data_IF_523860007514
#
_entry.id   IF_523860007514
#
_cell.length_a   1.000
_cell.length_b   1.000
_cell.length_c   1.000
_cell.angle_alpha   90.00
_cell.angle_beta   90.00
_cell.angle_gamma   90.00
#
_symmetry.space_group_name_H-M   'P 1'
#
loop_
_entity.id
_entity.type
_entity.pdbx_description
1 polymer ?
#
# COMPACT_ATOMS: atom_id res chain seq x y z
N UNK A 1 -8.85 6.09 17.07
CA UNK A 1 -7.97 4.92 15.48
C UNK A 1 -9.71 5.00 15.26
N UNK A 2 -9.69 5.16 13.77
CA UNK A 2 -11.01 4.69 13.18
C UNK A 2 -11.26 2.93 12.78
N UNK A 3 -11.76 2.66 13.62
CA UNK A 3 -12.03 0.79 13.42
C UNK A 3 -13.02 0.44 12.39
N UNK A 4 -12.65 -0.25 11.29
CA UNK A 4 -13.04 -0.66 10.23
C UNK A 4 -14.10 -2.04 10.50
N UNK A 5 -15.09 -2.08 9.58
CA UNK A 5 -16.09 -3.37 10.25
C UNK A 5 -16.14 -4.09 9.15
N UNK A 6 -16.01 -5.49 9.29
CA UNK A 6 -16.32 -6.36 7.85
C UNK A 6 -17.91 -7.89 8.50
N UNK A 7 -18.22 -7.62 7.69
CA UNK A 7 -19.80 -8.60 7.79
C UNK A 7 -19.29 -9.64 7.56
N UNK A 8 -19.81 -10.24 8.54
CA UNK A 8 -19.91 -12.30 8.47
C UNK A 8 -20.11 -12.66 6.63
N UNK A 9 -19.14 -13.52 6.07
CA UNK A 9 -20.00 -14.01 4.56
C UNK A 9 -20.22 -12.83 3.36
N UNK A 10 -19.88 -11.31 3.98
CA UNK A 10 -19.73 -10.69 3.02
C UNK A 10 -17.78 -10.02 2.84
N UNK A 11 -18.05 -9.73 1.26
CA UNK A 11 -16.89 -9.21 1.03
C UNK A 11 -16.60 -7.61 1.28
N UNK A 12 -15.33 -7.90 2.32
CA UNK A 12 -14.66 -6.75 3.00
C UNK A 12 -13.71 -6.04 1.66
N UNK A 13 -13.66 -5.17 1.24
CA UNK A 13 -12.71 -4.41 0.45
C UNK A 13 -12.67 -3.33 0.78
N UNK A 14 -11.07 -2.96 0.92
CA UNK A 14 -10.51 -1.25 1.59
C UNK A 14 -9.27 -1.18 0.56
N UNK A 15 -9.28 -0.07 -0.01
CA UNK A 15 -8.60 0.90 -0.73
C UNK A 15 -7.48 1.12 0.48
N UNK A 16 -6.16 0.74 0.50
CA UNK A 16 -4.55 1.63 0.90
C UNK A 16 -5.02 2.88 0.43
N UNK A 17 -5.07 3.79 1.87
CA UNK A 17 -4.69 5.52 1.29
C UNK A 17 -3.53 5.25 1.79
N UNK A 18 -2.53 5.98 0.75
CA UNK A 18 -1.11 7.02 0.99
C UNK A 18 -1.54 8.23 2.01
N UNK A 19 -0.44 8.80 2.70
CA UNK A 19 -0.43 10.18 2.56
C UNK A 19 -0.05 11.25 1.73
N UNK A 20 0.59 10.88 0.71
CA UNK A 20 1.35 11.28 -0.73
C UNK A 20 1.19 11.15 -1.66
N UNK A 21 1.17 12.21 -2.58
CA UNK A 21 0.78 12.22 -4.10
C UNK A 21 1.24 11.00 -4.77
N UNK A 22 0.33 9.92 -5.20
CA UNK A 22 0.94 9.46 -6.35
C UNK A 22 1.15 10.01 -7.41
N UNK A 23 2.15 9.15 -7.68
CA UNK A 23 1.97 9.59 -9.56
C UNK A 23 2.67 10.83 -9.98
N UNK A 24 3.44 11.89 -9.13
CA UNK A 24 4.29 13.11 -8.87
C UNK A 24 5.46 12.69 -9.86
N UNK A 25 4.89 13.65 -11.56
CA UNK A 25 5.98 13.83 -12.34
C UNK A 25 6.99 15.30 -11.87
N UNK A 26 7.80 14.79 -11.68
CA UNK A 26 8.74 16.20 -11.18
C UNK A 26 9.85 16.56 -12.33
N UNK A 27 9.27 17.32 -12.69
CA UNK A 27 10.30 18.41 -13.72
C UNK A 27 9.44 18.07 -15.22
N UNK A 28 9.50 19.13 -15.99
CA UNK A 28 9.52 19.20 -17.61
C UNK A 28 10.68 19.98 -18.13
N UNK A 29 11.81 19.57 -18.53
CA UNK A 29 12.67 21.21 -19.13
C UNK A 29 12.10 20.34 -20.87
N UNK A 30 12.21 21.05 -21.98
CA UNK A 30 11.96 20.73 -23.52
C UNK A 30 12.64 20.22 -23.99
N UNK A 31 13.78 19.32 -23.51
CA UNK A 31 15.17 18.73 -24.56
C UNK A 31 15.19 17.57 -24.12
N UNK A 32 14.73 16.96 -23.16
CA UNK A 32 15.11 15.56 -22.50
C UNK A 32 14.12 14.41 -22.12
N UNK A 33 13.83 13.59 -22.80
CA UNK A 33 12.77 12.49 -22.47
C UNK A 33 13.12 12.23 -20.77
N UNK A 34 12.75 12.67 -20.17
CA UNK A 34 13.00 12.15 -18.45
C UNK A 34 11.61 11.87 -18.14
N UNK A 35 10.80 10.44 -17.92
CA UNK A 35 9.65 9.73 -17.33
C UNK A 35 9.90 9.57 -15.80
N UNK A 36 10.26 9.53 -14.43
CA UNK A 36 10.51 8.99 -13.67
C UNK A 36 8.99 8.87 -13.44
N UNK A 37 8.70 7.45 -13.10
CA UNK A 37 7.28 6.83 -12.98
C UNK A 37 7.20 6.50 -10.83
N UNK A 38 6.82 6.83 -9.94
CA UNK A 38 6.71 6.80 -8.65
C UNK A 38 5.76 5.44 -8.83
N UNK A 39 6.27 4.36 -8.35
CA UNK A 39 5.33 3.08 -8.54
C UNK A 39 4.93 2.64 -6.87
N UNK A 40 3.92 1.93 -6.24
CA UNK A 40 4.07 1.84 -5.32
C UNK A 40 3.61 -0.13 -4.82
N UNK A 41 4.75 -0.66 -3.92
CA UNK A 41 4.29 -2.33 -3.80
C UNK A 41 3.82 -2.15 -2.33
N UNK A 42 2.27 -3.09 -2.47
CA UNK A 42 2.08 -3.48 -0.85
C UNK A 42 1.89 -4.61 -0.45
N UNK A 43 2.76 -4.97 0.76
CA UNK A 43 2.38 -6.10 1.56
C UNK A 43 2.34 -6.68 2.74
N UNK A 44 1.20 -7.35 3.10
CA UNK A 44 0.71 -7.81 4.48
C UNK A 44 1.59 -8.15 4.93
N UNK A 45 1.95 -7.40 6.16
CA UNK A 45 2.66 -7.89 7.05
C UNK A 45 2.53 -8.51 7.97
N UNK A 46 1.23 -8.22 8.72
CA UNK A 46 0.09 -9.08 9.52
C UNK A 46 -0.85 -8.89 9.41
N UNK A 47 -1.83 -9.65 9.41
CA UNK A 47 -3.06 -9.97 9.25
C UNK A 47 -3.97 -11.73 9.35
N UNK A 48 -5.07 -11.69 9.47
CA UNK A 48 -6.11 -13.12 9.31
C UNK A 48 -6.13 -14.04 8.16
N UNK A 49 -5.76 -15.01 8.64
CA UNK A 49 -6.18 -16.06 6.95
C UNK A 49 -6.61 -15.52 6.06
N UNK A 50 -7.85 -15.17 6.63
CA UNK A 50 -9.02 -14.81 5.47
C UNK A 50 -8.69 -13.72 4.92
N UNK A 51 -8.04 -12.92 4.87
CA UNK A 51 -7.61 -11.74 4.30
C UNK A 51 -6.58 -11.58 3.26
N UNK A 52 -6.22 -11.25 2.13
CA UNK A 52 -5.42 -10.77 1.14
C UNK A 52 -5.41 -9.58 0.71
N UNK A 53 -4.01 -9.07 0.40
CA UNK A 53 -3.91 -8.20 -0.36
C UNK A 53 -3.32 -8.34 -1.54
N UNK A 54 -4.36 -7.52 -2.73
CA UNK A 54 -3.22 -7.14 -3.70
C UNK A 54 -2.43 -5.75 -3.72
N UNK A 55 -1.06 -6.90 -3.95
CA UNK A 55 0.16 -6.08 -3.91
C UNK A 55 -0.03 -5.16 -5.08
N UNK A 56 -0.40 -5.21 -5.98
CA UNK A 56 -0.15 -4.37 -7.33
C UNK A 56 -1.55 -2.80 -7.11
N UNK A 57 -2.70 -3.31 -6.57
CA UNK A 57 -3.70 -2.19 -6.19
C UNK A 57 -3.66 -1.80 -5.18
N UNK A 58 -3.20 -2.21 -4.37
CA UNK A 58 -3.54 -1.83 -2.58
C UNK A 58 -4.54 -2.38 -1.98
N UNK A 59 -5.37 -3.28 -2.67
CA UNK A 59 -6.85 -3.43 -1.90
C UNK A 59 -6.57 -4.66 -1.27
N UNK A 60 -6.91 -4.55 0.08
CA UNK A 60 -7.39 -5.70 0.99
C UNK A 60 -8.94 -6.11 0.87
N UNK A 61 -8.59 -7.70 0.46
CA UNK A 61 -9.90 -8.51 0.30
C UNK A 61 -10.10 -9.95 0.84
N UNK A 62 -11.39 -10.41 1.52
CA UNK A 62 -11.11 -11.37 2.32
C UNK A 62 -12.44 -11.84 2.81
N UNK A 63 -13.34 -12.78 3.37
CA UNK A 63 -14.07 -13.53 3.87
C UNK A 63 -14.13 -13.88 4.79
N UNK A 64 -14.85 -13.29 6.10
CA UNK A 64 -14.29 -13.66 7.33
C UNK A 64 -15.11 -14.95 7.74
N UNK A 65 -15.04 -16.21 8.16
CA UNK A 65 -15.40 -17.34 8.59
C UNK A 65 -16.12 -16.94 10.36
N UNK A 66 -16.67 -17.88 10.52
CA UNK A 66 -17.85 -18.05 11.81
C UNK A 66 -16.21 -18.27 12.71
N UNK A 67 -15.22 -18.57 12.71
CA UNK A 67 -13.77 -18.67 13.63
C UNK A 67 -13.45 -17.57 14.01
N UNK A 68 -13.78 -16.64 12.91
CA UNK A 68 -12.90 -14.95 12.48
C UNK A 68 -13.56 -13.83 13.38
N UNK A 69 -14.83 -14.50 14.10
CA UNK A 69 -15.35 -13.07 14.91
C UNK A 69 -14.56 -12.87 16.03
N UNK A 70 -14.45 -11.31 16.01
CA UNK A 70 -13.67 -10.47 16.77
C UNK A 70 -13.24 -9.56 16.46
N UNK A 71 -11.55 -9.06 16.99
CA UNK A 71 -10.78 -7.72 16.38
C UNK A 71 -9.55 -8.50 15.98
N UNK A 72 -9.54 -8.44 14.50
CA UNK A 72 -7.87 -8.84 13.91
C UNK A 72 -7.73 -7.63 13.85
N UNK A 73 -6.17 -7.61 14.33
CA UNK A 73 -4.77 -6.42 13.92
C UNK A 73 -5.00 -7.14 12.40
N UNK A 74 -4.42 -5.70 11.82
CA UNK A 74 -4.04 -5.59 10.67
C UNK A 74 -2.51 -4.61 10.22
N UNK A 75 -1.63 -4.98 9.52
CA UNK A 75 0.01 -4.25 9.57
C UNK A 75 0.30 -4.22 7.92
N UNK A 76 -0.18 -3.30 7.10
CA UNK A 76 0.10 -3.27 5.93
C UNK A 76 1.44 -2.57 5.53
N UNK A 77 2.48 -2.73 5.12
CA UNK A 77 3.29 -2.00 4.25
C UNK A 77 3.79 -1.55 2.94
N UNK A 78 3.80 -0.27 2.80
CA UNK A 78 4.23 0.21 1.47
C UNK A 78 5.38 0.20 0.79
N UNK A 79 6.03 -0.25 0.32
CA UNK A 79 7.17 0.20 -0.85
C UNK A 79 7.43 1.21 -1.68
N UNK A 80 8.06 2.11 -1.62
CA UNK A 80 8.20 2.93 -2.93
C UNK A 80 9.00 2.61 -3.56
N UNK A 81 9.01 2.44 -5.14
CA UNK A 81 10.17 2.03 -6.08
C UNK A 81 10.06 3.03 -7.41
N UNK A 82 11.17 2.97 -8.11
CA UNK A 82 11.18 4.03 -9.19
C UNK A 82 11.96 3.40 -10.40
N UNK A 83 10.98 2.47 -11.35
CA UNK A 83 11.65 1.23 -12.11
C UNK A 83 11.80 2.22 -13.18
N UNK A 84 11.75 3.64 -13.47
CA UNK A 84 11.89 4.52 -14.26
C UNK A 84 12.84 5.41 -13.82
N UNK A 85 13.85 5.18 -13.11
CA UNK A 85 14.73 6.08 -12.48
C UNK A 85 15.66 6.53 -13.95
N UNK A 86 16.09 7.82 -13.94
CA UNK A 86 17.34 8.83 -14.61
C UNK A 86 18.76 8.26 -14.09
N UNK A 87 19.81 6.93 -14.66
CA UNK A 87 20.81 7.07 -14.12
C UNK A 87 22.05 8.06 -14.25
N UNK A 88 21.47 9.87 -14.01
CA UNK A 88 22.33 10.55 -14.15
C UNK A 88 23.48 10.37 -12.77
N UNK A 89 24.21 10.49 -12.77
CA UNK A 89 25.43 11.00 -11.66
C UNK A 89 24.91 11.61 -11.00
N UNK A 90 24.40 12.88 -10.90
CA UNK A 90 23.71 14.04 -9.94
C UNK A 90 22.71 14.11 -9.30
N UNK A 91 21.74 12.44 -9.82
CA UNK A 91 20.81 12.70 -9.06
C UNK A 91 20.26 11.08 -9.00
N UNK A 92 20.46 10.52 -7.83
CA UNK A 92 20.18 9.36 -7.81
C UNK A 92 19.09 8.67 -6.75
N UNK A 93 18.18 8.25 -7.24
CA UNK A 93 16.91 8.20 -6.24
C UNK A 93 17.37 6.53 -5.66
N UNK A 94 18.69 5.79 -5.62
CA UNK A 94 18.83 5.11 -4.58
C UNK A 94 19.05 4.98 -3.59
N UNK A 95 19.12 6.48 -2.99
CA UNK A 95 19.64 6.97 -1.98
C UNK A 95 18.86 6.64 -0.84
N UNK A 96 18.99 6.73 0.91
CA UNK A 96 17.78 5.58 1.48
C UNK A 96 16.64 7.22 1.88
N UNK A 97 16.38 8.49 1.54
CA UNK A 97 15.90 9.19 1.64
C UNK A 97 15.08 9.35 0.25
N UNK A 98 14.95 8.84 -0.80
CA UNK A 98 14.10 8.32 -1.74
C UNK A 98 13.37 7.05 -1.44
N UNK A 99 14.12 6.46 -0.67
CA UNK A 99 13.20 4.75 0.27
C UNK A 99 12.76 5.24 0.84
N UNK A 100 11.30 5.57 0.50
CA UNK A 100 9.86 5.91 1.83
C UNK A 100 9.45 4.17 1.94
N UNK A 101 9.51 3.86 3.06
CA UNK A 101 8.59 2.97 3.84
C UNK A 101 7.82 3.14 4.37
N UNK A 102 5.81 3.39 4.11
CA UNK A 102 5.07 3.50 4.70
C UNK A 102 4.54 2.42 5.69
N UNK A 103 4.17 2.26 6.90
CA UNK A 103 3.47 1.36 7.69
C UNK A 103 1.74 1.69 8.36
N UNK A 104 0.74 1.16 8.08
CA UNK A 104 -0.49 1.28 8.30
C UNK A 104 -1.12 0.49 8.97
N UNK A 105 -1.32 0.59 10.66
CA UNK A 105 -1.71 -0.72 10.98
C UNK A 105 -3.08 0.30 12.04
N UNK A 106 -3.85 -1.23 11.72
CA UNK A 106 -5.30 -0.88 11.85
C UNK A 106 -5.92 -1.78 12.01
N UNK A 107 -7.07 -1.85 13.21
CA UNK A 107 -7.87 -2.91 13.52
C UNK A 107 -9.36 -3.55 12.68
N UNK A 108 -9.47 -4.87 12.12
CA UNK A 108 -10.76 -5.24 11.77
C UNK A 108 -11.70 -5.78 12.70
N UNK A 109 -13.07 -5.08 12.89
CA UNK A 109 -13.88 -6.29 13.60
C UNK A 109 -14.81 -6.55 12.89
N UNK A 110 -14.84 -8.04 13.09
CA UNK A 110 -15.72 -8.94 12.40
C UNK A 110 -16.88 -9.15 13.59
N UNK A 111 -18.02 -8.98 12.91
CA UNK A 111 -19.27 -8.84 13.76
C UNK A 111 -19.93 -10.14 13.67
N UNK A 112 -20.39 -10.85 13.77
CA UNK A 112 -21.36 -12.25 14.07
C UNK A 112 -22.62 -12.03 12.86
#
# INVERSE_FOLDING_TARGET
MQGRRAGRRQEYSYPIRTLRCDGDIQYRDGTLYYAEKEEYGHELVKGPAWLKLDRATGVLAGTPGSADAGVADVEVRLTRTYPYESRQPAFSKSEPQFRAEDRQAFQIRVVP
#
